data_IF_259218906704
#
_entry.id   IF_259218906704
#
_cell.length_a   1.000
_cell.length_b   1.000
_cell.length_c   1.000
_cell.angle_alpha   90.00
_cell.angle_beta   90.00
_cell.angle_gamma   90.00
#
_symmetry.space_group_name_H-M   'P 1'
#
loop_
_entity.id
_entity.type
_entity.pdbx_description
1 polymer ?
#
# COMPACT_ATOMS: atom_id res chain seq x y z
N UNK A 1 -36.29 -5.32 17.05
CA UNK A 1 -36.37 -4.59 15.54
C UNK A 1 -34.93 -5.04 15.13
N UNK A 2 -35.14 -5.66 13.97
CA UNK A 2 -33.57 -5.14 13.04
C UNK A 2 -33.04 -6.39 12.54
N UNK A 3 -33.73 -7.69 12.62
CA UNK A 3 -33.36 -9.17 11.97
C UNK A 3 -33.66 -9.87 10.59
N UNK A 4 -34.27 -8.81 10.01
CA UNK A 4 -35.33 -9.34 8.36
C UNK A 4 -34.49 -8.68 7.31
N UNK A 5 -33.87 -7.82 6.90
CA UNK A 5 -33.36 -7.60 5.88
C UNK A 5 -32.18 -8.08 5.15
N UNK A 6 -31.12 -9.09 5.99
CA UNK A 6 -30.18 -10.21 5.59
C UNK A 6 -30.78 -11.46 5.26
N UNK A 7 -32.00 -11.73 5.35
CA UNK A 7 -32.40 -13.67 4.59
C UNK A 7 -33.07 -13.17 3.39
N UNK A 8 -33.74 -11.61 3.34
CA UNK A 8 -34.31 -11.32 1.68
C UNK A 8 -33.30 -11.48 0.22
N UNK A 9 -32.02 -10.74 0.71
CA UNK A 9 -30.88 -10.65 -0.44
C UNK A 9 -30.58 -12.13 -0.38
N UNK A 10 -30.13 -12.86 0.25
CA UNK A 10 -29.57 -14.64 -0.08
C UNK A 10 -30.75 -15.07 -0.65
N UNK A 11 -31.99 -14.92 -0.06
CA UNK A 11 -33.09 -15.91 -1.52
C UNK A 11 -33.32 -15.25 -2.88
N UNK A 12 -32.56 -13.77 -2.77
CA UNK A 12 -32.73 -13.31 -4.59
C UNK A 12 -31.72 -14.00 -5.49
N UNK A 13 -30.44 -14.10 -4.72
CA UNK A 13 -29.49 -14.69 -5.41
C UNK A 13 -29.68 -16.07 -6.08
N UNK A 14 -30.43 -16.90 -4.91
CA UNK A 14 -30.67 -18.64 -5.05
C UNK A 14 -32.06 -18.82 -6.67
N UNK A 15 -32.55 -17.32 -6.24
CA UNK A 15 -33.71 -17.66 -7.83
C UNK A 15 -32.78 -17.32 -8.82
N UNK A 16 -31.71 -16.35 -8.60
CA UNK A 16 -31.28 -16.16 -10.06
C UNK A 16 -30.35 -17.33 -10.67
N UNK A 17 -29.81 -18.26 -9.98
CA UNK A 17 -29.17 -19.04 -10.00
C UNK A 17 -29.82 -20.51 -11.02
N UNK A 18 -31.39 -20.65 -9.90
CA UNK A 18 -31.95 -21.44 -10.16
C UNK A 18 -32.77 -21.38 -11.98
N UNK A 19 -32.82 -20.01 -12.22
CA UNK A 19 -33.34 -19.89 -13.34
C UNK A 19 -32.48 -20.28 -14.62
N UNK A 20 -31.05 -20.20 -14.57
CA UNK A 20 -29.93 -19.97 -15.60
C UNK A 20 -29.65 -21.51 -15.16
N UNK A 21 -30.18 -22.61 -14.66
CA UNK A 21 -29.91 -24.27 -14.31
C UNK A 21 -30.89 -24.42 -15.31
N UNK A 22 -32.23 -24.01 -15.36
CA UNK A 22 -33.72 -24.46 -15.97
C UNK A 22 -33.44 -23.84 -17.09
N UNK A 23 -33.11 -22.84 -18.23
CA UNK A 23 -32.91 -22.70 -19.45
C UNK A 23 -32.10 -23.70 -20.05
N UNK A 24 -31.22 -24.73 -19.09
CA UNK A 24 -30.24 -25.15 -20.22
C UNK A 24 -30.66 -26.90 -20.31
N UNK A 25 -31.69 -26.76 -19.41
CA UNK A 25 -32.08 -28.27 -19.25
C UNK A 25 -33.67 -28.45 -20.51
N UNK A 26 -34.10 -27.44 -20.31
CA UNK A 26 -35.31 -27.36 -21.50
C UNK A 26 -35.12 -27.55 -22.89
N UNK A 27 -34.02 -27.75 -23.99
CA UNK A 27 -33.57 -28.00 -24.61
C UNK A 27 -32.92 -29.04 -24.95
N UNK A 28 -32.95 -30.26 -24.25
CA UNK A 28 -32.79 -31.61 -23.98
C UNK A 28 -33.97 -32.55 -24.48
N UNK A 29 -35.27 -31.93 -23.96
CA UNK A 29 -36.55 -33.08 -24.10
C UNK A 29 -37.37 -32.58 -25.84
N UNK A 30 -36.81 -32.34 -26.99
CA UNK A 30 -37.17 -32.24 -28.40
C UNK A 30 -36.31 -32.89 -29.46
N UNK A 31 -36.52 -34.13 -29.08
CA UNK A 31 -36.19 -35.01 -30.27
C UNK A 31 -36.03 -36.78 -29.97
N UNK A 32 -37.45 -37.21 -30.50
CA UNK A 32 -38.13 -37.86 -29.75
C UNK A 32 -38.94 -37.89 -31.69
N UNK A 33 -38.27 -38.15 -32.29
CA UNK A 33 -38.98 -39.24 -33.69
C UNK A 33 -38.12 -39.31 -34.76
N UNK A 34 -37.10 -39.86 -35.28
CA UNK A 34 -37.19 -40.52 -36.54
C UNK A 34 -35.61 -41.23 -36.73
N UNK A 35 -35.86 -42.24 -37.59
CA UNK A 35 -35.19 -43.59 -37.50
C UNK A 35 -33.55 -43.11 -38.51
N UNK A 36 -32.08 -43.72 -38.76
CA UNK A 36 -31.16 -43.80 -38.68
C UNK A 36 -30.40 -43.63 -39.84
N UNK A 37 -29.37 -43.52 -40.47
CA UNK A 37 -27.75 -43.89 -39.20
C UNK A 37 -26.56 -42.72 -40.19
N UNK A 38 -26.34 -42.07 -38.92
CA UNK A 38 -25.07 -41.56 -39.48
C UNK A 38 -24.26 -41.95 -37.77
N UNK A 39 -22.81 -42.26 -38.57
CA UNK A 39 -21.86 -42.62 -37.20
C UNK A 39 -21.57 -41.01 -36.20
N UNK A 40 -21.80 -41.07 -35.18
CA UNK A 40 -21.04 -40.08 -34.31
C UNK A 40 -20.40 -40.17 -33.47
N UNK A 41 -19.07 -40.20 -33.19
CA UNK A 41 -18.07 -40.22 -32.11
C UNK A 41 -18.12 -39.63 -31.07
N UNK A 42 -18.35 -40.20 -30.05
CA UNK A 42 -18.69 -39.28 -28.97
C UNK A 42 -17.17 -38.94 -28.12
N UNK A 43 -17.02 -37.29 -28.02
CA UNK A 43 -15.45 -37.19 -27.66
C UNK A 43 -16.20 -36.53 -26.21
N UNK A 44 -15.74 -37.69 -25.25
CA UNK A 44 -15.62 -37.57 -23.72
C UNK A 44 -14.46 -36.01 -23.53
N UNK A 45 -15.08 -34.95 -23.45
CA UNK A 45 -14.65 -33.59 -23.00
C UNK A 45 -13.58 -33.45 -21.03
N UNK A 46 -13.14 -33.96 -21.04
CA UNK A 46 -11.90 -33.91 -19.40
C UNK A 46 -11.93 -32.24 -19.48
N UNK A 47 -13.30 -32.02 -18.41
CA UNK A 47 -13.41 -30.83 -17.61
C UNK A 47 -11.76 -30.74 -16.65
N UNK A 48 -11.08 -30.09 -16.83
CA UNK A 48 -9.70 -29.73 -15.84
C UNK A 48 -10.13 -28.81 -14.76
N UNK A 49 -9.78 -29.39 -13.66
CA UNK A 49 -9.72 -28.85 -12.17
C UNK A 49 -8.72 -27.50 -12.82
N UNK A 50 -9.44 -26.45 -13.00
CA UNK A 50 -9.13 -25.11 -12.30
C UNK A 50 -8.72 -25.12 -10.75
N UNK A 51 -7.60 -24.76 -10.31
CA UNK A 51 -7.14 -24.75 -8.90
C UNK A 51 -7.61 -23.37 -8.91
N UNK A 52 -8.36 -22.54 -7.77
CA UNK A 52 -8.91 -21.45 -6.90
C UNK A 52 -7.25 -21.07 -6.65
N UNK A 53 -6.11 -20.44 -7.55
CA UNK A 53 -5.29 -19.29 -6.99
C UNK A 53 -5.75 -18.58 -6.55
N UNK A 54 -5.49 -18.23 -4.80
CA UNK A 54 -5.82 -17.24 -4.27
C UNK A 54 -5.12 -16.02 -4.41
N UNK A 55 -5.03 -15.47 -5.56
CA UNK A 55 -4.27 -14.01 -5.27
C UNK A 55 -4.99 -13.28 -4.40
N UNK A 56 -3.70 -13.64 -3.61
CA UNK A 56 -3.55 -12.43 -1.96
C UNK A 56 -2.79 -11.08 -2.81
N UNK A 57 -3.82 -9.99 -2.24
CA UNK A 57 -3.38 -8.91 -2.58
C UNK A 57 -2.24 -7.77 -2.63
N UNK A 58 -1.52 -7.60 -2.76
CA UNK A 58 -0.41 -6.89 -2.30
C UNK A 58 -0.82 -5.97 -2.06
N UNK A 59 -0.26 -5.75 -0.49
CA UNK A 59 -0.41 -4.31 -0.17
C UNK A 59 0.07 -3.38 -0.52
N UNK A 60 -1.20 -1.90 -0.63
CA UNK A 60 -0.48 -0.96 -1.87
C UNK A 60 0.82 -0.21 -1.03
N UNK A 61 1.43 -0.67 -2.40
CA UNK A 61 2.79 0.33 -2.23
C UNK A 61 2.95 1.91 -2.29
N UNK A 62 3.27 2.94 -1.78
CA UNK A 62 3.08 4.32 -1.35
C UNK A 62 4.57 4.61 -1.90
N UNK A 63 5.31 4.90 -3.06
CA UNK A 63 6.68 5.64 -3.36
C UNK A 63 6.35 7.45 -3.38
N UNK A 64 7.48 7.88 -2.85
CA UNK A 64 7.70 9.21 -3.23
C UNK A 64 9.40 9.13 -3.12
N UNK A 65 9.52 9.86 -3.86
CA UNK A 65 10.95 11.01 -4.26
C UNK A 65 11.18 12.32 -3.44
N UNK A 66 12.19 12.14 -2.56
CA UNK A 66 12.19 13.17 -1.59
C UNK A 66 13.67 13.69 -1.86
N UNK A 67 13.84 15.31 -1.02
CA UNK A 67 14.88 16.17 -1.05
C UNK A 67 15.10 16.45 0.44
N UNK A 68 16.44 16.16 0.82
CA UNK A 68 16.59 17.22 1.90
C UNK A 68 16.90 18.40 1.53
N UNK A 69 15.96 19.56 2.30
CA UNK A 69 15.89 21.06 2.23
C UNK A 69 17.02 21.60 3.28
N UNK A 70 16.92 20.68 4.66
CA UNK A 70 17.80 21.41 5.50
C UNK A 70 18.52 20.25 6.25
N UNK A 71 19.71 20.66 6.99
CA UNK A 71 20.00 19.52 7.96
C UNK A 71 21.16 21.18 8.82
N UNK A 72 20.81 20.22 9.96
CA UNK A 72 21.25 20.73 11.06
C UNK A 72 21.69 19.72 12.40
N UNK A 73 22.91 20.08 12.52
CA UNK A 73 23.75 19.26 13.83
C UNK A 73 23.95 20.12 14.80
N UNK A 74 23.35 19.40 15.85
CA UNK A 74 23.26 19.93 17.44
C UNK A 74 24.86 20.25 17.36
N UNK A 75 25.73 21.30 18.18
CA UNK A 75 26.69 20.78 18.53
C UNK A 75 26.97 20.50 19.83
N UNK A 76 27.70 19.50 19.83
CA UNK A 76 27.68 18.37 20.34
C UNK A 76 28.41 18.63 21.78
N UNK A 77 27.38 18.57 22.51
CA UNK A 77 27.92 18.20 24.34
C UNK A 77 27.56 16.89 24.82
N UNK A 78 28.14 16.18 24.11
CA UNK A 78 28.38 14.53 24.56
C UNK A 78 29.78 14.14 23.81
N UNK A 79 30.67 13.16 24.79
CA UNK A 79 31.82 13.17 25.03
C UNK A 79 32.34 11.93 24.26
N UNK A 80 31.33 11.32 23.64
CA UNK A 80 32.03 9.69 23.17
C UNK A 80 31.60 9.69 20.99
N UNK A 81 31.55 11.23 20.54
CA UNK A 81 31.21 10.62 19.09
C UNK A 81 29.61 10.75 18.35
N UNK A 82 28.81 10.45 19.56
CA UNK A 82 27.39 10.54 18.97
C UNK A 82 26.87 12.00 18.41
N UNK A 83 26.39 11.98 17.70
CA UNK A 83 25.76 13.10 16.92
C UNK A 83 24.20 13.13 16.56
N UNK A 84 23.55 14.33 16.69
CA UNK A 84 22.29 14.35 16.61
C UNK A 84 21.71 15.19 14.84
N UNK A 85 21.90 14.68 14.63
CA UNK A 85 20.74 15.21 13.06
C UNK A 85 19.73 15.53 13.22
N UNK A 86 18.85 16.72 12.79
CA UNK A 86 17.69 16.97 12.14
C UNK A 86 17.89 17.46 10.66
N UNK A 87 16.65 16.68 9.84
CA UNK A 87 16.76 16.77 8.33
C UNK A 87 15.53 17.36 8.19
N UNK A 88 15.83 18.26 7.49
CA UNK A 88 14.08 19.06 6.63
C UNK A 88 14.25 18.10 5.04
N UNK A 89 12.94 18.01 4.89
CA UNK A 89 13.15 17.47 3.80
C UNK A 89 11.21 17.26 2.96
N UNK A 90 11.20 17.37 1.73
CA UNK A 90 9.91 17.64 1.24
C UNK A 90 9.99 16.26 0.19
N UNK A 91 8.91 15.43 -0.23
CA UNK A 91 8.85 14.44 -0.74
C UNK A 91 7.52 14.81 -1.86
N UNK A 92 7.42 14.15 -3.27
CA UNK A 92 6.65 14.06 -4.27
C UNK A 92 6.25 12.41 -4.66
N UNK A 93 5.18 12.58 -4.99
CA UNK A 93 4.93 11.07 -5.21
C UNK A 93 5.59 10.84 -6.45
N UNK A 94 6.25 9.49 -6.17
CA UNK A 94 7.15 9.46 -7.65
C UNK A 94 5.64 8.94 -8.77
N UNK A 95 4.73 7.91 -8.57
CA UNK A 95 3.95 7.77 -9.57
C UNK A 95 2.28 7.84 -9.64
N UNK A 96 1.76 7.92 -10.72
CA UNK A 96 0.26 8.04 -10.85
C UNK A 96 -0.17 9.30 -10.61
N UNK A 97 -1.95 8.92 -10.41
CA UNK A 97 -2.66 10.57 -10.39
C UNK A 97 -2.53 11.52 -9.63
N UNK A 98 -1.86 11.22 -8.32
CA UNK A 98 -1.74 12.24 -7.28
C UNK A 98 -0.43 13.05 -7.35
N UNK A 99 -0.01 13.32 -8.90
CA UNK A 99 1.54 14.29 -8.96
C UNK A 99 1.39 15.20 -7.78
N UNK A 100 0.14 15.95 -7.50
CA UNK A 100 0.41 17.19 -6.12
C UNK A 100 0.57 16.58 -4.89
N UNK A 101 0.81 15.72 -4.59
CA UNK A 101 0.52 14.77 -3.44
C UNK A 101 2.35 14.93 -2.82
N UNK A 102 2.72 15.14 -1.61
CA UNK A 102 3.57 15.29 -1.42
C UNK A 102 3.58 15.31 0.22
N UNK A 103 5.23 15.59 0.62
CA UNK A 103 5.13 15.40 2.04
C UNK A 103 6.23 16.72 2.73
N UNK A 104 5.98 17.43 3.58
CA UNK A 104 6.67 18.21 4.17
C UNK A 104 7.15 17.66 5.41
N UNK A 105 8.27 17.28 5.68
CA UNK A 105 8.60 16.60 7.30
C UNK A 105 9.97 17.18 7.89
N UNK A 106 10.44 17.24 9.18
CA UNK A 106 11.48 17.20 9.63
C UNK A 106 11.55 15.91 10.53
N UNK A 107 12.52 15.26 10.24
CA UNK A 107 13.13 14.14 11.51
C UNK A 107 14.48 14.75 12.42
N UNK A 108 14.81 14.18 13.25
CA UNK A 108 15.26 14.20 14.49
C UNK A 108 16.08 12.74 14.28
N UNK A 109 17.46 12.63 14.78
CA UNK A 109 17.80 11.22 14.80
C UNK A 109 19.72 11.42 15.06
N UNK A 110 19.68 10.33 16.01
CA UNK A 110 20.98 10.19 16.96
C UNK A 110 22.05 9.44 16.13
N UNK A 111 23.16 9.79 15.73
CA UNK A 111 24.11 8.53 15.34
C UNK A 111 25.33 8.35 16.04
N UNK A 112 25.25 7.15 15.99
CA UNK A 112 26.99 6.32 16.31
C UNK A 112 27.63 5.88 15.14
N UNK A 113 28.94 6.85 14.73
CA UNK A 113 29.02 6.44 13.34
C UNK A 113 28.79 5.97 12.12
N UNK A 114 28.28 4.79 11.50
CA UNK A 114 27.60 4.54 10.38
C UNK A 114 26.17 3.84 11.11
N UNK A 115 25.52 4.36 11.96
CA UNK A 115 24.21 3.27 12.89
C UNK A 115 23.82 4.84 13.44
N UNK A 116 21.89 5.09 13.12
CA UNK A 116 21.37 5.90 13.59
C UNK A 116 19.86 5.40 13.98
N UNK A 117 19.45 6.21 14.93
CA UNK A 117 18.08 5.81 15.76
C UNK A 117 17.62 7.02 15.84
N UNK A 118 15.96 6.85 14.94
CA UNK A 118 15.50 7.99 15.05
C UNK A 118 14.78 7.83 16.11
N UNK A 119 14.67 9.32 16.58
CA UNK A 119 14.23 10.16 17.86
C UNK A 119 12.87 10.33 17.83
N UNK A 120 12.85 11.09 16.97
CA UNK A 120 11.67 11.67 16.61
C UNK A 120 11.20 12.51 14.90
N UNK A 121 10.34 12.24 14.39
CA UNK A 121 9.82 12.96 13.07
C UNK A 121 8.22 12.83 13.08
N UNK A 122 8.19 14.39 12.53
CA UNK A 122 6.55 14.54 11.91
C UNK A 122 6.67 15.09 10.46
N UNK A 123 5.54 14.08 9.99
CA UNK A 123 5.33 14.18 8.68
C UNK A 123 3.91 14.68 7.84
N UNK A 124 4.08 15.98 7.41
CA UNK A 124 2.57 16.59 6.64
C UNK A 124 2.73 16.07 5.47
N UNK A 125 1.67 15.27 5.07
CA UNK A 125 0.78 14.90 3.98
C UNK A 125 -0.17 15.63 3.26
N UNK A 126 0.20 15.97 1.83
CA UNK A 126 -0.81 16.67 1.30
C UNK A 126 -1.27 15.94 -0.01
N UNK A 127 -2.53 15.84 -0.49
CA UNK A 127 -3.46 15.52 -1.65
C UNK A 127 -4.31 16.89 -1.90
N UNK A 128 -4.10 16.51 -3.15
CA UNK A 128 -5.85 17.30 -4.01
C UNK A 128 -7.08 17.03 -2.79
N UNK A 129 -7.50 18.28 -2.34
CA UNK A 129 -8.84 17.67 -1.20
C UNK A 129 -8.34 17.16 -0.08
N UNK A 130 -7.38 16.88 0.68
CA UNK A 130 -6.92 16.16 1.77
C UNK A 130 -5.60 16.24 2.08
N UNK A 131 -5.58 16.10 3.77
CA UNK A 131 -4.53 16.11 4.54
C UNK A 131 -3.95 15.23 5.79
N UNK A 132 -2.62 14.83 5.82
CA UNK A 132 -2.50 13.79 7.04
C UNK A 132 -1.40 14.48 7.62
N UNK A 133 -1.29 14.05 8.92
CA UNK A 133 -0.05 13.85 9.77
C UNK A 133 0.20 12.83 10.24
N UNK A 134 1.67 12.69 10.01
CA UNK A 134 1.86 11.59 10.22
C UNK A 134 3.34 11.85 11.99
N UNK A 135 3.37 11.31 12.42
CA UNK A 135 4.22 11.03 13.27
C UNK A 135 5.22 9.67 13.79
N UNK A 136 6.60 9.96 13.66
CA UNK A 136 7.34 8.69 14.48
C UNK A 136 6.63 7.80 15.40
N UNK A 137 7.06 6.55 15.15
CA UNK A 137 6.78 5.72 16.22
C UNK A 137 8.22 4.37 16.50
N UNK A 138 8.72 4.42 15.95
CA UNK A 138 10.06 3.91 15.78
C UNK A 138 10.92 4.10 14.51
N UNK A 139 12.35 4.12 14.57
CA UNK A 139 12.94 3.91 13.01
C UNK A 139 14.61 3.98 13.69
N UNK A 140 15.01 3.15 12.38
CA UNK A 140 16.39 2.92 12.53
C UNK A 140 16.73 3.52 11.19
N UNK A 141 17.99 3.66 11.09
CA UNK A 141 18.76 4.54 10.06
C UNK A 141 20.46 3.52 10.03
N UNK A 142 21.24 3.46 8.72
CA UNK A 142 21.98 3.50 8.45
C UNK A 142 22.97 4.03 7.24
N UNK A 143 24.13 4.79 7.29
CA UNK A 143 25.22 5.02 6.54
C UNK A 143 25.18 4.24 5.11
N UNK A 144 25.05 4.43 4.35
CA UNK A 144 25.12 3.66 2.90
C UNK A 144 26.44 4.18 2.36
N UNK A 145 27.13 3.29 1.94
CA UNK A 145 28.45 3.53 1.83
C UNK A 145 29.08 2.99 0.17
N UNK A 146 29.95 4.33 -0.24
CA UNK A 146 30.08 3.69 -1.68
C UNK A 146 32.06 4.00 -1.72
N UNK A 147 32.89 3.24 -2.27
CA UNK A 147 34.43 3.59 -2.24
C UNK A 147 34.10 4.48 -0.82
N UNK A 148 34.06 3.92 0.39
CA UNK A 148 34.58 4.34 1.35
C UNK A 148 34.52 5.99 2.49
N UNK A 149 33.01 6.26 1.19
CA UNK A 149 32.32 7.35 2.05
C UNK A 149 30.92 7.44 1.94
N UNK A 150 30.68 7.84 2.44
CA UNK A 150 29.22 7.84 2.76
C UNK A 150 27.84 8.68 1.59
N UNK A 151 27.56 8.00 0.72
CA UNK A 151 26.45 8.53 0.12
C UNK A 151 25.05 8.98 0.35
N UNK A 152 24.48 8.58 1.13
CA UNK A 152 23.41 8.96 2.04
C UNK A 152 22.80 7.71 2.83
N UNK A 153 21.84 7.94 3.08
CA UNK A 153 21.48 7.38 4.53
C UNK A 153 20.20 5.97 3.93
N UNK A 154 20.16 4.88 4.45
CA UNK A 154 18.99 3.91 4.15
C UNK A 154 18.16 3.98 5.73
N UNK A 155 16.69 4.14 5.72
CA UNK A 155 16.59 4.39 6.58
C UNK A 155 15.12 3.32 6.95
N UNK A 156 14.42 2.68 8.10
CA UNK A 156 12.91 2.11 8.23
C UNK A 156 12.89 2.26 9.41
N UNK A 157 11.35 1.88 9.15
CA UNK A 157 10.23 1.92 10.68
C UNK A 157 9.01 2.51 10.38
N UNK A 158 8.45 2.86 11.68
CA UNK A 158 7.06 2.77 11.45
C UNK A 158 6.71 4.39 11.73
N UNK A 159 5.37 4.67 11.07
CA UNK A 159 4.82 6.15 11.41
C UNK A 159 3.55 5.97 11.63
N UNK A 160 2.69 6.45 12.68
CA UNK A 160 1.23 6.45 12.90
C UNK A 160 0.67 8.13 12.59
N UNK A 161 -0.26 8.28 12.00
CA UNK A 161 -1.26 8.75 11.52
C UNK A 161 -1.69 9.57 12.51
N UNK A 162 -1.34 10.37 13.68
CA UNK A 162 -1.59 10.64 14.51
C UNK A 162 -3.54 11.84 14.11
N UNK A 163 -3.19 12.43 12.37
CA UNK A 163 -4.62 13.32 11.93
C UNK A 163 -4.31 13.10 10.75
N UNK A 164 -5.79 12.72 10.04
CA UNK A 164 -6.11 12.74 8.55
C UNK A 164 -7.48 13.54 7.99
N UNK A 165 -7.56 14.01 6.91
CA UNK A 165 -9.10 14.61 6.45
C UNK A 165 -8.64 14.20 4.83
N UNK A 166 -10.28 14.65 4.27
CA UNK A 166 -10.36 14.84 2.97
C UNK A 166 -10.57 13.08 2.29
N UNK A 167 -9.32 13.62 1.32
CA UNK A 167 -9.02 12.34 0.24
C UNK A 167 -8.02 10.99 1.02
N UNK A 168 -7.48 11.92 2.07
CA UNK A 168 -6.51 11.28 3.44
C UNK A 168 -7.45 10.70 4.56
N UNK A 169 -8.54 10.72 4.91
CA UNK A 169 -9.08 10.11 5.90
C UNK A 169 -8.79 8.83 6.95
N UNK A 170 -8.91 8.20 5.36
CA UNK A 170 -8.75 6.81 6.11
C UNK A 170 -7.22 6.38 6.43
N UNK A 171 -6.45 7.09 6.77
CA UNK A 171 -5.09 7.17 7.55
C UNK A 171 -5.14 7.46 8.86
N UNK A 172 -6.21 8.16 8.94
CA UNK A 172 -6.50 8.93 10.69
C UNK A 172 -6.20 7.48 11.96
N UNK A 173 -5.36 7.74 12.77
CA UNK A 173 -5.27 6.30 13.45
C UNK A 173 -4.32 5.10 12.95
N UNK A 174 -4.02 5.37 12.02
CA UNK A 174 -3.37 4.06 11.12
C UNK A 174 -1.76 4.51 11.23
N UNK A 175 -1.34 3.14 11.70
CA UNK A 175 0.41 3.09 11.24
C UNK A 175 0.74 2.00 10.40
N UNK A 176 1.25 2.72 9.46
CA UNK A 176 2.26 2.40 8.26
C UNK A 176 3.67 1.85 8.36
N UNK A 177 4.19 1.37 7.53
CA UNK A 177 5.61 0.95 7.69
C UNK A 177 6.47 1.59 6.81
N UNK A 178 7.43 2.32 7.05
CA UNK A 178 8.18 3.22 6.10
C UNK A 178 10.00 2.51 5.51
N UNK A 179 10.38 2.78 4.44
CA UNK A 179 11.59 2.19 4.10
C UNK A 179 12.21 3.55 3.11
N UNK A 180 13.69 3.86 3.46
CA UNK A 180 14.16 4.72 2.94
C UNK A 180 15.84 4.40 2.15
N UNK A 181 15.93 4.47 1.22
CA UNK A 181 16.97 4.63 0.23
C UNK A 181 17.55 5.93 -0.39
N UNK A 182 19.11 5.94 -0.35
CA UNK A 182 19.73 7.20 -1.21
C UNK A 182 19.52 7.05 -2.87
N UNK A 183 19.27 7.86 -3.39
CA UNK A 183 19.11 8.00 -4.75
C UNK A 183 19.97 9.01 -5.05
N UNK A 184 20.81 9.90 -4.50
CA UNK A 184 21.86 11.01 -5.44
C UNK A 184 22.28 11.51 -3.92
N UNK A 185 22.77 12.60 -4.12
CA UNK A 185 23.26 13.99 -3.65
C UNK A 185 21.74 14.26 -2.68
N UNK A 186 21.26 14.52 -1.13
CA UNK A 186 20.46 14.75 -1.10
C UNK A 186 18.89 14.46 -0.96
N UNK A 187 19.16 13.56 -2.10
CA UNK A 187 17.79 12.57 -2.16
C UNK A 187 17.92 11.22 -1.84
N UNK A 188 16.33 11.04 -1.85
CA UNK A 188 16.20 9.72 -1.54
C UNK A 188 14.79 9.11 -1.91
N UNK A 189 14.56 7.85 -1.81
CA UNK A 189 13.30 7.81 -2.21
C UNK A 189 12.80 7.21 -0.91
N UNK A 190 11.39 7.63 -0.65
CA UNK A 190 10.92 6.92 0.63
C UNK A 190 9.74 5.38 0.16
N UNK A 191 9.35 4.99 0.23
CA UNK A 191 8.22 3.42 0.34
C UNK A 191 7.79 3.25 1.82
N UNK A 192 5.77 3.63 1.83
CA UNK A 192 5.45 3.30 2.52
C UNK A 192 4.72 2.09 2.18
N UNK A 193 4.49 0.87 3.04
CA UNK A 193 3.61 -0.43 3.38
C UNK A 193 2.79 -0.33 4.39
N UNK A 194 1.74 -0.97 4.25
CA UNK A 194 -0.04 -1.14 4.25
C UNK A 194 -0.59 0.43 4.58
N UNK A 195 -0.32 0.32 3.50
CA UNK A 195 -0.92 2.32 3.24
C UNK A 195 -2.79 1.70 2.77
N UNK A 196 -3.72 2.19 3.57
CA UNK A 196 -5.09 1.67 2.60
C UNK A 196 -5.62 2.17 1.59
N UNK A 197 -6.13 1.10 0.54
CA UNK A 197 -6.34 1.45 -0.33
C UNK A 197 -7.10 2.68 -0.32
N UNK A 198 -7.19 4.09 -1.06
CA UNK A 198 -8.36 5.23 -1.61
C UNK A 198 -9.73 4.53 -1.46
N UNK A 199 -10.74 4.94 -0.45
CA UNK A 199 -11.81 4.46 -0.95
C UNK A 199 -12.14 5.19 -1.97
N UNK A 200 -12.27 4.08 -2.95
CA UNK A 200 -13.18 5.07 -4.53
C UNK A 200 -14.72 5.99 -3.95
N UNK A 201 -14.87 6.92 -4.34
CA UNK A 201 -16.00 7.76 -4.01
C UNK A 201 -16.65 6.78 -4.62
N UNK A 202 -17.83 6.62 -4.55
CA UNK A 202 -18.97 6.11 -5.12
C UNK A 202 -19.74 7.16 -6.25
#
# INVERSE_FOLDING_TARGET
>A
MGSTHAARHRRSLNRSLRQVVQVCEGMSARARQMKPPFRIIVLCSTFGLLGLTEVTPTDPVRRYDCTIDGTDREPVGDRNGHVIVSLQYTCRVADGLLRDAGITAISVSEWDSEKGTYLASLDVHRALGGYAVGQLLEGDGSSVMEDNRAVGIAASGKTVFKFASGSLAALSGKTVKFTTKPVGSRRFEMEFTGWPEAAQRK
#
